data_IF_473018610744
#
_entry.id   IF_473018610744
#
_cell.length_a   1.000
_cell.length_b   1.000
_cell.length_c   1.000
_cell.angle_alpha   90.00
_cell.angle_beta   90.00
_cell.angle_gamma   90.00
#
_symmetry.space_group_name_H-M   'P 1'
#
loop_
_entity.id
_entity.type
_entity.pdbx_description
1 polymer ?
#
# COMPACT_ATOMS: atom_id res chain seq x y z
N UNK A 1 -19.50 -9.64 -6.03
CA UNK A 1 -18.53 -9.03 -6.38
C UNK A 1 -17.48 -8.34 -5.01
N UNK A 2 -17.78 -7.86 -3.86
CA UNK A 2 -17.05 -7.67 -2.74
C UNK A 2 -16.31 -8.83 -2.14
N UNK A 3 -16.75 -9.66 -2.25
CA UNK A 3 -16.20 -10.96 -1.71
C UNK A 3 -14.85 -11.47 -2.24
N UNK A 4 -15.21 -11.68 -3.74
CA UNK A 4 -14.16 -11.68 -4.59
C UNK A 4 -13.04 -10.57 -4.80
N UNK A 5 -13.03 -9.45 -4.55
CA UNK A 5 -12.12 -8.33 -4.39
C UNK A 5 -11.57 -8.57 -2.70
N UNK A 6 -12.28 -8.79 -1.72
CA UNK A 6 -11.67 -9.00 -0.36
C UNK A 6 -10.99 -10.16 -0.83
N UNK A 7 -11.03 -11.62 -1.07
CA UNK A 7 -10.24 -12.48 -1.40
C UNK A 7 -8.57 -12.08 -2.43
N UNK A 8 -9.02 -11.31 -3.32
CA UNK A 8 -8.12 -10.85 -3.99
C UNK A 8 -7.26 -10.02 -3.52
N UNK A 9 -7.53 -9.23 -2.53
CA UNK A 9 -6.71 -8.12 -1.65
C UNK A 9 -5.68 -8.78 -0.98
N UNK A 10 -7.22 -9.96 -0.26
CA UNK A 10 -5.82 -10.79 0.85
C UNK A 10 -4.75 -12.05 0.22
N UNK A 11 -5.22 -12.08 -1.22
CA UNK A 11 -3.97 -12.71 -1.57
C UNK A 11 -2.53 -12.08 -2.14
N UNK A 12 -2.55 -11.08 -2.54
CA UNK A 12 -2.00 -9.67 -2.77
C UNK A 12 -1.40 -9.28 -1.31
N UNK A 13 -1.75 -9.06 -0.71
CA UNK A 13 -1.03 -8.71 1.01
C UNK A 13 -0.86 -10.49 1.30
N UNK A 14 -1.17 -11.45 1.15
CA UNK A 14 -0.06 -12.58 1.65
C UNK A 14 1.00 -12.97 0.61
N UNK A 15 1.19 -12.60 -0.88
CA UNK A 15 2.04 -12.83 -1.80
C UNK A 15 2.86 -11.32 -1.31
N UNK A 16 2.53 -10.16 -1.13
CA UNK A 16 3.60 -9.46 -0.75
C UNK A 16 4.51 -9.91 0.81
N UNK A 17 3.51 -10.34 1.68
CA UNK A 17 4.49 -10.56 2.78
C UNK A 17 5.48 -11.60 3.01
N UNK A 18 5.12 -12.57 1.95
CA UNK A 18 6.08 -13.73 1.44
C UNK A 18 7.20 -13.68 0.75
N UNK A 19 6.65 -12.74 -0.35
CA UNK A 19 8.29 -12.38 -1.56
C UNK A 19 9.17 -11.33 -0.58
N UNK A 20 8.56 -10.24 0.23
CA UNK A 20 9.24 -9.19 0.91
C UNK A 20 9.62 -10.00 1.76
N UNK A 21 9.18 -11.04 3.05
CA UNK A 21 10.11 -11.76 3.91
C UNK A 21 11.41 -12.73 3.62
N UNK A 22 11.13 -13.25 2.26
CA UNK A 22 11.94 -14.33 1.70
C UNK A 22 12.83 -13.59 1.19
N UNK A 23 12.52 -12.32 0.39
CA UNK A 23 13.92 -11.61 0.05
C UNK A 23 14.47 -10.54 1.13
N UNK A 24 13.86 -10.50 2.23
CA UNK A 24 14.53 -9.90 3.31
C UNK A 24 15.67 -11.02 4.06
N UNK A 25 15.07 -11.87 4.16
CA UNK A 25 16.14 -13.34 4.68
C UNK A 25 17.14 -13.46 3.94
N UNK A 26 17.28 -13.60 2.29
CA UNK A 26 18.72 -13.48 1.72
C UNK A 26 19.46 -12.60 1.63
N UNK A 27 18.89 -10.94 1.44
CA UNK A 27 19.33 -10.19 1.03
C UNK A 27 18.60 -8.73 1.91
N UNK A 28 19.53 -8.03 3.09
CA UNK A 28 18.83 -6.71 3.14
C UNK A 28 18.68 -5.44 2.15
N UNK A 29 17.90 -4.99 1.99
CA UNK A 29 17.27 -4.00 1.15
C UNK A 29 18.36 -3.24 1.09
N UNK A 30 18.73 -2.69 2.14
CA UNK A 30 19.93 -1.82 1.98
C UNK A 30 21.44 -2.03 1.20
N UNK A 31 21.58 -3.63 1.52
CA UNK A 31 22.70 -4.00 0.62
C UNK A 31 22.50 -4.69 -0.84
N UNK A 32 21.33 -3.95 -1.35
CA UNK A 32 21.46 -3.70 -3.16
C UNK A 32 22.49 -3.93 -3.41
N UNK A 33 23.23 -4.77 -4.20
CA UNK A 33 24.65 -3.77 -5.22
C UNK A 33 24.45 -3.07 -6.28
N UNK A 34 25.40 -2.02 -6.32
CA UNK A 34 25.12 -1.09 -7.20
C UNK A 34 25.12 -1.61 -8.81
N UNK A 35 25.27 -2.45 -9.18
CA UNK A 35 25.07 -3.47 -10.52
C UNK A 35 24.01 -3.25 -10.86
N UNK A 36 23.11 -3.54 -9.63
CA UNK A 36 21.41 -3.94 -9.44
C UNK A 36 20.72 -2.44 -9.81
N UNK A 37 21.41 -1.88 -8.66
CA UNK A 37 20.25 -0.21 -8.18
C UNK A 37 20.83 0.52 -9.69
N UNK A 38 21.62 0.30 -10.30
CA UNK A 38 21.96 1.34 -11.69
C UNK A 38 21.30 0.10 -12.99
N UNK A 39 21.02 -0.39 -12.91
CA UNK A 39 20.61 -1.81 -13.88
C UNK A 39 19.42 -0.66 -14.71
N UNK A 40 19.14 -0.77 -16.16
CA UNK A 40 18.37 0.57 -16.87
C UNK A 40 16.82 -0.18 -16.19
N UNK A 41 17.01 -1.65 -16.75
CA UNK A 41 15.30 -1.50 -16.32
C UNK A 41 14.93 -1.93 -14.92
N UNK A 42 16.14 -2.21 -13.72
CA UNK A 42 15.46 -1.97 -12.48
C UNK A 42 15.22 -0.74 -11.99
N UNK A 43 15.78 0.57 -12.25
CA UNK A 43 15.15 1.74 -12.48
C UNK A 43 13.75 2.14 -13.53
N UNK A 44 13.78 1.49 -14.23
CA UNK A 44 12.73 1.65 -15.47
C UNK A 44 11.21 0.93 -14.25
N UNK A 45 11.56 0.29 -13.92
CA UNK A 45 10.41 -0.73 -12.93
C UNK A 45 10.21 -0.58 -11.48
N UNK A 46 11.24 0.98 -10.91
CA UNK A 46 11.03 1.16 -9.91
C UNK A 46 9.96 2.72 -9.99
N UNK A 47 10.62 3.05 -11.17
CA UNK A 47 9.39 4.28 -11.62
C UNK A 47 8.30 3.69 -11.98
N UNK A 48 7.79 2.69 -12.57
CA UNK A 48 6.78 2.24 -13.21
C UNK A 48 5.62 1.84 -11.75
N UNK A 49 6.37 0.92 -10.81
CA UNK A 49 5.72 0.80 -8.92
C UNK A 49 5.98 1.96 -8.72
N UNK A 50 6.77 3.14 -8.26
CA UNK A 50 6.01 4.77 -7.92
C UNK A 50 5.13 5.41 -8.41
N UNK A 51 5.31 5.29 -9.79
CA UNK A 51 3.87 6.01 -10.27
C UNK A 51 2.91 5.11 -10.55
N UNK A 52 2.36 4.06 -10.42
CA UNK A 52 1.55 3.35 -9.91
C UNK A 52 1.36 3.68 -8.33
N UNK A 53 1.92 3.70 -7.62
CA UNK A 53 1.68 4.10 -5.93
C UNK A 53 1.07 5.07 -6.00
N UNK A 54 1.31 6.76 -6.74
CA UNK A 54 0.93 7.58 -6.78
C UNK A 54 -0.39 7.88 -7.45
N UNK A 55 -0.62 7.23 -8.76
CA UNK A 55 -1.67 7.16 -9.05
C UNK A 55 -2.71 6.22 -8.69
N UNK A 56 -2.80 5.26 -7.83
CA UNK A 56 -3.69 4.88 -6.97
C UNK A 56 -3.98 6.13 -5.61
N UNK A 57 -2.93 6.49 -5.33
CA UNK A 57 -2.99 7.33 -4.17
C UNK A 57 -3.70 8.80 -4.44
N UNK A 58 -3.98 9.03 -5.83
CA UNK A 58 -4.86 9.93 -6.26
C UNK A 58 -6.20 9.85 -5.46
N UNK A 59 -6.30 8.42 -5.92
CA UNK A 59 -7.94 7.58 -5.44
C UNK A 59 -8.28 7.68 -3.85
N UNK A 60 -7.25 7.40 -3.09
CA UNK A 60 -7.06 7.53 -1.90
C UNK A 60 -7.24 8.82 -1.20
N UNK A 61 -6.58 10.11 -1.93
CA UNK A 61 -6.64 11.31 -1.43
C UNK A 61 -7.86 11.76 -1.53
N UNK A 62 -8.31 11.65 -2.72
CA UNK A 62 -10.54 11.90 -2.91
C UNK A 62 -11.33 11.05 -2.04
N UNK A 63 -10.54 9.69 -1.76
CA UNK A 63 -11.70 9.46 -0.50
C UNK A 63 -11.39 9.76 0.94
N UNK A 64 -10.44 10.43 1.37
CA UNK A 64 -9.96 10.97 2.85
C UNK A 64 -10.24 12.37 2.76
N UNK A 65 -11.46 12.99 3.67
CA UNK A 65 -11.26 14.32 3.69
C UNK A 65 -10.63 14.98 4.37
N UNK A 66 -9.89 14.27 5.71
CA UNK A 66 -8.99 15.41 6.42
C UNK A 66 -7.60 15.21 5.82
N UNK A 67 -6.98 16.22 5.73
CA UNK A 67 -5.83 16.81 5.36
C UNK A 67 -4.29 15.19 6.09
N UNK A 68 -4.26 15.82 7.23
CA UNK A 68 -3.84 14.74 8.33
C UNK A 68 -3.60 13.07 7.37
N UNK A 69 -4.92 12.32 7.11
CA UNK A 69 -5.11 11.49 7.03
C UNK A 69 -4.61 11.15 5.70
N UNK A 70 -4.62 11.77 4.46
CA UNK A 70 -3.85 11.99 3.06
C UNK A 70 -2.59 11.72 3.33
N UNK A 71 -1.93 12.44 4.02
CA UNK A 71 -0.38 12.60 4.14
C UNK A 71 -0.07 11.05 4.96
N UNK A 72 -0.68 11.16 5.96
CA UNK A 72 -0.63 9.21 6.74
C UNK A 72 -0.52 8.10 5.41
N UNK A 73 -1.28 8.61 4.58
CA UNK A 73 -1.53 7.12 3.64
C UNK A 73 -0.71 7.46 2.58
N UNK A 74 -0.26 8.63 2.56
CA UNK A 74 0.35 8.92 1.36
C UNK A 74 2.02 8.40 1.65
N UNK A 75 2.19 8.40 2.92
CA UNK A 75 3.75 7.98 3.80
C UNK A 75 3.71 6.48 3.90
N UNK A 76 2.30 5.92 4.56
CA UNK A 76 1.78 4.75 4.11
C UNK A 76 2.49 3.70 2.84
N UNK A 77 2.01 4.67 1.47
CA UNK A 77 1.91 3.90 0.42
C UNK A 77 3.32 4.25 -0.22
N UNK A 78 4.02 5.10 0.11
CA UNK A 78 5.58 5.55 -0.48
C UNK A 78 6.40 4.79 0.11
N UNK A 79 6.37 4.07 1.29
CA UNK A 79 7.15 3.40 1.75
C UNK A 79 7.12 1.40 1.95
N UNK A 80 4.97 1.45 1.84
CA UNK A 80 5.01 -0.36 2.39
C UNK A 80 4.75 -0.43 0.51
N UNK A 81 3.86 0.62 -0.30
CA UNK A 81 3.62 0.06 -1.65
C UNK A 81 2.41 -0.58 -1.49
N UNK A 82 2.64 -2.04 -2.57
CA UNK A 82 1.29 -2.92 -2.47
C UNK A 82 0.72 -3.29 -0.78
N UNK A 83 1.42 -3.29 -0.16
CA UNK A 83 1.15 -3.85 1.05
C UNK A 83 -0.18 -2.90 2.11
N UNK A 84 0.22 -1.32 1.87
CA UNK A 84 -0.11 -0.38 2.22
C UNK A 84 -1.95 -0.41 1.79
N UNK A 85 -1.52 -0.33 -0.17
CA UNK A 85 -2.46 -0.34 -0.42
C UNK A 85 -3.21 -1.47 -0.77
N UNK A 86 -3.01 -2.72 -0.47
CA UNK A 86 -4.04 -3.96 -0.19
C UNK A 86 -4.77 -3.91 1.01
N UNK A 87 -4.21 -3.20 2.10
CA UNK A 87 -4.36 -3.00 3.72
C UNK A 87 -5.53 -2.14 3.30
N UNK A 88 -5.63 -1.02 2.85
CA UNK A 88 -6.54 -0.03 2.47
C UNK A 88 -7.84 -0.75 1.68
N UNK A 89 -7.19 -1.19 0.96
CA UNK A 89 -8.67 -1.91 -0.01
C UNK A 89 -9.38 -2.59 1.14
N UNK A 90 -8.66 -3.71 1.46
CA UNK A 90 -9.05 -4.35 2.68
C UNK A 90 -10.15 -3.69 3.68
N UNK A 91 -9.73 -2.55 4.50
CA UNK A 91 -10.18 -1.97 5.19
C UNK A 91 -11.73 -1.03 4.75
N UNK A 92 -11.54 -0.47 3.43
CA UNK A 92 -12.70 -0.13 2.53
C UNK A 92 -13.71 -1.50 2.70
N UNK A 93 -12.87 -2.22 1.68
CA UNK A 93 -14.18 -3.55 1.47
C UNK A 93 -14.85 -3.97 2.85
N UNK A 94 -14.23 -4.25 3.38
CA UNK A 94 -14.75 -4.71 5.06
C UNK A 94 -15.74 -3.90 6.21
N UNK A 95 -15.48 -2.49 5.90
CA UNK A 95 -16.35 -1.55 6.34
C UNK A 95 -18.04 -1.89 5.86
N UNK A 96 -18.09 -2.21 4.47
CA UNK A 96 -19.47 -2.36 4.31
C UNK A 96 -19.82 -3.99 4.47
N UNK A 97 -21.31 -3.78 4.57
CA UNK A 97 -22.22 -5.02 4.39
C UNK A 97 -22.38 -5.94 2.76
N UNK A 98 -22.49 -7.14 2.79
CA UNK A 98 -22.35 -7.92 1.54
C UNK A 98 -23.05 -7.04 0.52
N UNK A 99 -24.86 -7.16 1.08
CA UNK A 99 -25.53 -6.76 -0.25
C UNK A 99 -25.31 -5.18 -0.56
N UNK A 100 -23.93 -4.53 -0.22
CA UNK A 100 -24.04 -2.95 -0.60
C UNK A 100 -23.05 -3.12 -2.12
N UNK A 101 -23.54 -2.18 -3.01
CA UNK A 101 -22.68 -2.22 -4.54
C UNK A 101 -21.52 -1.40 -4.36
N UNK A 102 -20.69 -2.13 -5.31
CA UNK A 102 -19.56 -1.88 -5.17
C UNK A 102 -18.61 -0.24 -5.40
N UNK A 103 -19.56 0.84 -6.07
CA UNK A 103 -19.94 1.70 -6.44
C UNK A 103 -19.83 2.61 -4.87
N UNK A 104 -20.63 2.10 -4.20
CA UNK A 104 -20.42 2.80 -2.60
C UNK A 104 -19.49 2.61 -1.82
N UNK A 105 -18.27 1.67 -2.10
CA UNK A 105 -16.81 1.46 -1.70
C UNK A 105 -16.09 2.49 -2.47
N UNK A 106 -16.24 2.74 -3.84
CA UNK A 106 -15.18 3.42 -4.91
C UNK A 106 -15.13 5.11 -4.60
N UNK A 107 -16.64 5.17 -3.90
CA UNK A 107 -16.81 6.92 -4.16
C UNK A 107 -16.96 7.13 -2.84
N UNK A 108 -16.84 6.31 -1.32
CA UNK A 108 -17.06 6.67 -0.12
C UNK A 108 -16.30 7.96 0.64
N UNK A 109 -16.37 8.76 0.87
CA UNK A 109 -15.49 9.48 1.66
C UNK A 109 -15.45 9.15 3.37
N UNK A 110 -14.36 9.25 3.75
CA UNK A 110 -13.63 8.99 5.01
C UNK A 110 -12.69 10.23 5.81
N UNK A 111 -13.05 10.28 7.30
CA UNK A 111 -13.17 11.29 8.07
C UNK A 111 -11.71 11.46 8.40
N UNK A 112 -10.78 10.62 8.61
CA UNK A 112 -9.90 10.51 9.52
C UNK A 112 -9.28 9.25 8.95
N UNK A 113 -7.52 9.19 8.87
CA UNK A 113 -6.93 8.10 9.19
C UNK A 113 -7.54 6.98 10.22
N UNK A 114 -7.86 6.13 9.69
CA UNK A 114 -8.34 5.43 10.52
C UNK A 114 -6.59 4.70 11.22
N UNK A 115 -6.80 3.83 12.33
CA UNK A 115 -5.78 3.52 13.19
C UNK A 115 -4.51 3.01 12.27
N UNK A 116 -5.15 1.98 11.84
CA UNK A 116 -4.14 0.94 10.33
C UNK A 116 -3.22 1.53 9.53
N UNK A 117 -3.97 3.22 9.29
CA UNK A 117 -2.90 4.18 8.08
C UNK A 117 -1.80 4.48 8.94
N UNK A 118 -2.10 5.06 10.20
CA UNK A 118 -1.19 5.56 11.22
C UNK A 118 -0.11 4.45 11.68
N UNK A 119 -0.68 3.26 11.89
CA UNK A 119 0.54 1.89 12.22
C UNK A 119 1.18 1.68 11.07
N UNK A 120 0.69 1.59 10.17
CA UNK A 120 1.11 1.31 8.45
C UNK A 120 2.38 2.51 8.49
N UNK A 121 2.03 3.78 8.41
CA UNK A 121 2.67 4.81 8.61
C UNK A 121 4.25 4.98 9.28
N UNK A 122 3.49 4.58 10.60
CA UNK A 122 4.69 4.40 11.97
C UNK A 122 5.80 3.59 11.12
N UNK A 123 5.09 1.86 10.99
CA UNK A 123 5.93 0.87 10.54
C UNK A 123 7.31 1.03 9.40
N UNK A 124 6.21 1.99 8.36
CA UNK A 124 7.18 1.76 7.03
C UNK A 124 8.52 2.71 7.34
N UNK A 125 7.67 3.99 8.82
CA UNK A 125 8.80 4.86 8.58
C UNK A 125 10.30 4.03 9.49
N UNK A 126 9.81 3.53 10.53
CA UNK A 126 10.31 2.40 11.37
C UNK A 126 11.54 1.95 10.47
N UNK A 127 10.74 0.96 9.81
CA UNK A 127 11.91 0.05 8.69
C UNK A 127 12.87 1.21 8.22
N UNK A 128 12.93 2.03 7.68
CA UNK A 128 14.12 3.12 7.85
C UNK A 128 14.86 2.88 8.44
N UNK A 129 14.51 3.35 9.71
CA UNK A 129 15.55 3.20 11.24
C UNK A 129 16.15 1.96 11.49
N UNK A 130 15.93 1.42 10.91
CA UNK A 130 16.39 -0.73 11.59
C UNK A 130 17.31 -1.14 10.00
N UNK A 131 17.09 -0.72 9.06
CA UNK A 131 17.72 -1.01 7.88
C UNK A 131 18.84 0.15 7.24
#
# INVERSE_FOLDING_TARGET
MILFLRFFFLLVLASMFAVTGWASSLCPLFSVPREVATHPWFIATLFDAYWGFLTFYVWVFFQQTAWHARLVWLIAILLLGNIAMALYCLNALFRVPLPTPLSEVLIARRPGPSWLGTSLAAAGIGILFIA
#
